data_IF_774504709703
#
_entry.id   IF_774504709703
#
_cell.length_a   1.000
_cell.length_b   1.000
_cell.length_c   1.000
_cell.angle_alpha   90.00
_cell.angle_beta   90.00
_cell.angle_gamma   90.00
#
_symmetry.space_group_name_H-M   'P 1'
#
loop_
_entity.id
_entity.type
_entity.pdbx_description
1 polymer ?
#
# COMPACT_ATOMS: atom_id res chain seq x y z
N UNK A 1 16.00 5.05 -39.99
CA UNK A 1 16.58 5.44 -39.24
C UNK A 1 17.12 4.36 -38.33
N UNK A 2 18.17 4.17 -37.82
CA UNK A 2 18.90 3.70 -37.12
C UNK A 2 18.30 3.52 -35.56
N UNK A 3 17.81 2.55 -35.49
CA UNK A 3 17.71 1.84 -34.02
C UNK A 3 18.57 2.37 -33.04
N UNK A 4 18.00 3.43 -31.54
CA UNK A 4 19.10 3.67 -30.93
C UNK A 4 19.50 2.06 -29.94
N UNK A 5 20.37 2.06 -29.27
CA UNK A 5 21.43 1.07 -28.50
C UNK A 5 20.38 1.20 -27.28
N UNK A 6 20.73 0.10 -26.59
CA UNK A 6 20.22 -0.31 -25.13
C UNK A 6 20.51 1.03 -24.48
N UNK A 7 21.80 1.01 -24.51
CA UNK A 7 22.53 2.64 -23.95
C UNK A 7 22.74 3.77 -24.22
N UNK A 8 21.71 4.06 -25.13
CA UNK A 8 21.22 5.41 -25.53
C UNK A 8 19.61 5.47 -24.89
N UNK A 9 19.13 3.84 -24.88
CA UNK A 9 17.78 4.08 -24.22
C UNK A 9 18.02 4.50 -23.04
N UNK A 10 18.76 3.57 -21.84
CA UNK A 10 18.82 3.84 -20.62
C UNK A 10 19.61 5.10 -20.38
N UNK A 11 20.59 5.46 -21.05
CA UNK A 11 21.20 6.90 -21.22
C UNK A 11 19.95 7.96 -21.18
N UNK A 12 18.59 7.88 -21.98
CA UNK A 12 17.43 8.95 -22.21
C UNK A 12 16.54 8.63 -20.35
N UNK A 13 16.25 7.81 -20.57
CA UNK A 13 15.36 7.18 -19.79
C UNK A 13 15.95 7.77 -17.91
N UNK A 14 16.91 6.87 -17.74
CA UNK A 14 17.46 7.59 -16.74
C UNK A 14 17.75 9.25 -16.25
N UNK A 15 18.77 9.50 -17.22
CA UNK A 15 19.04 10.51 -17.32
C UNK A 15 18.15 11.94 -17.04
N UNK A 16 17.35 11.88 -18.47
CA UNK A 16 16.48 12.96 -18.73
C UNK A 16 15.43 13.61 -17.15
N UNK A 17 14.39 12.13 -17.19
CA UNK A 17 13.66 12.35 -16.30
C UNK A 17 13.85 12.47 -14.82
N UNK A 18 14.75 12.02 -14.52
CA UNK A 18 15.36 11.62 -12.77
C UNK A 18 16.71 13.18 -12.96
N UNK A 19 17.44 12.99 -13.68
CA UNK A 19 17.97 14.27 -13.55
C UNK A 19 17.69 15.72 -14.15
N UNK A 20 16.14 16.02 -14.35
CA UNK A 20 15.39 17.22 -14.31
C UNK A 20 14.65 17.09 -13.13
N UNK A 21 14.07 16.56 -12.63
CA UNK A 21 13.96 16.58 -11.05
C UNK A 21 15.00 16.59 -9.71
N UNK A 22 15.61 15.71 -9.70
CA UNK A 22 17.07 15.84 -8.72
C UNK A 22 17.61 16.89 -9.08
N UNK A 23 18.37 17.92 -10.57
CA UNK A 23 18.43 18.98 -10.38
C UNK A 23 17.82 20.43 -10.32
N UNK A 24 16.40 20.32 -10.57
CA UNK A 24 15.09 21.13 -9.85
C UNK A 24 15.44 21.76 -8.18
N UNK A 25 15.56 20.24 -7.58
CA UNK A 25 15.36 20.07 -6.71
C UNK A 25 16.82 20.53 -5.66
N UNK A 26 17.76 19.87 -6.29
CA UNK A 26 19.23 20.39 -6.07
C UNK A 26 19.60 22.16 -6.36
N UNK A 27 18.90 22.39 -7.39
CA UNK A 27 19.38 23.58 -7.35
C UNK A 27 18.81 24.55 -6.80
N UNK A 28 17.34 24.25 -6.35
CA UNK A 28 16.53 24.56 -5.15
C UNK A 28 17.42 24.78 -3.91
N UNK A 29 17.74 23.74 -3.84
CA UNK A 29 18.99 23.50 -2.12
C UNK A 29 20.04 24.64 -2.55
N UNK A 30 20.55 24.47 -3.16
CA UNK A 30 21.82 24.80 -3.37
C UNK A 30 21.67 26.63 -3.06
N UNK A 31 20.89 27.06 -4.28
CA UNK A 31 20.57 28.77 -4.45
C UNK A 31 19.97 29.12 -2.40
N UNK A 32 18.97 27.88 -2.14
CA UNK A 32 18.95 27.95 -0.32
C UNK A 32 19.64 28.31 0.96
N UNK A 33 21.33 27.62 0.19
CA UNK A 33 22.17 28.44 0.99
C UNK A 33 23.19 29.12 0.43
N UNK A 34 23.34 29.00 -0.91
CA UNK A 34 24.42 30.17 -1.45
C UNK A 34 24.00 31.35 -1.50
N UNK A 35 22.63 31.57 -1.72
CA UNK A 35 21.98 32.82 -1.77
C UNK A 35 20.77 33.42 -0.35
N UNK A 36 20.89 34.44 -0.90
CA UNK A 36 19.95 35.32 0.50
C UNK A 36 20.64 35.47 2.33
N UNK A 37 19.82 34.93 3.10
CA UNK A 37 20.26 35.33 5.09
C UNK A 37 21.31 34.43 5.03
N UNK A 38 21.21 33.32 4.58
CA UNK A 38 22.05 32.37 4.83
C UNK A 38 23.60 32.53 4.78
N UNK A 39 23.72 33.05 3.05
CA UNK A 39 24.91 33.45 2.49
C UNK A 39 25.69 34.31 3.45
N UNK A 40 24.59 35.58 3.84
CA UNK A 40 25.10 36.69 4.57
C UNK A 40 25.64 35.74 6.12
N UNK A 41 24.89 35.23 6.78
CA UNK A 41 25.35 34.72 7.98
C UNK A 41 26.44 34.12 7.77
N UNK A 42 26.97 33.18 6.66
CA UNK A 42 28.30 32.29 6.48
C UNK A 42 29.65 33.33 6.31
N UNK A 43 29.43 34.57 5.65
CA UNK A 43 30.44 36.09 5.80
C UNK A 43 30.48 36.12 7.36
N UNK A 44 29.56 36.85 7.76
CA UNK A 44 29.50 37.16 8.85
C UNK A 44 30.46 36.51 9.73
N UNK A 45 29.91 34.61 9.77
CA UNK A 45 30.78 34.06 10.35
C UNK A 45 32.15 34.16 10.42
N UNK A 46 32.40 34.08 9.00
CA UNK A 46 33.86 33.59 8.71
C UNK A 46 34.57 34.98 9.38
N UNK A 47 34.31 36.50 8.69
CA UNK A 47 34.88 37.28 8.73
C UNK A 47 34.77 36.96 11.07
N UNK A 48 33.88 36.72 11.55
CA UNK A 48 34.01 36.74 13.23
C UNK A 48 35.35 35.65 13.27
N UNK A 49 35.41 34.78 12.66
CA UNK A 49 36.09 33.55 12.98
C UNK A 49 37.86 34.53 12.82
N UNK A 50 37.65 34.71 11.64
CA UNK A 50 39.22 35.57 11.45
C UNK A 50 39.31 36.64 12.09
N UNK A 51 38.41 37.56 12.46
CA UNK A 51 38.57 38.56 14.22
C UNK A 51 38.93 37.48 15.06
N UNK A 52 38.62 36.00 15.91
CA UNK A 52 38.62 35.55 16.78
C UNK A 52 39.82 35.20 17.08
N UNK A 53 40.39 34.78 15.36
CA UNK A 53 42.09 34.26 15.37
C UNK A 53 42.81 35.13 15.54
N UNK A 54 42.57 36.59 15.24
CA UNK A 54 43.41 37.88 15.30
C UNK A 54 43.47 38.01 16.72
N UNK A 55 42.85 37.73 17.63
CA UNK A 55 43.26 38.00 19.06
C UNK A 55 43.33 36.77 20.21
N UNK A 56 43.65 35.87 19.18
CA UNK A 56 43.68 34.15 19.96
C UNK A 56 42.82 33.38 20.58
N UNK A 57 41.45 33.90 20.33
CA UNK A 57 40.11 33.77 20.95
C UNK A 57 39.28 32.47 19.87
N UNK A 58 39.00 31.59 20.35
CA UNK A 58 38.10 30.16 20.00
C UNK A 58 36.65 30.63 19.70
N UNK A 59 36.03 30.16 18.53
CA UNK A 59 34.02 30.35 18.28
C UNK A 59 33.89 29.42 19.45
N UNK A 60 33.00 29.97 19.99
CA UNK A 60 31.96 29.40 20.99
C UNK A 60 30.73 29.28 20.67
N UNK A 61 29.87 28.10 21.24
CA UNK A 61 28.34 27.95 21.02
C UNK A 61 27.60 28.83 21.49
N UNK A 62 28.07 30.31 22.48
CA UNK A 62 27.66 31.13 22.48
C UNK A 62 27.61 32.39 21.92
N UNK A 63 28.33 32.35 21.20
CA UNK A 63 28.97 33.47 19.91
C UNK A 63 27.49 33.75 19.69
N UNK A 64 26.98 35.18 19.43
CA UNK A 64 25.64 35.87 19.14
C UNK A 64 25.86 35.51 17.29
N UNK A 65 26.98 35.55 16.77
CA UNK A 65 27.11 35.37 15.25
C UNK A 65 26.78 34.28 15.05
N UNK A 66 27.46 32.73 15.63
CA UNK A 66 26.97 31.59 15.45
C UNK A 66 25.51 31.28 15.79
N UNK A 67 25.12 31.82 16.87
CA UNK A 67 23.36 31.94 16.76
C UNK A 67 22.78 32.23 16.18
N UNK A 68 22.95 33.78 15.62
CA UNK A 68 22.16 34.01 14.20
C UNK A 68 21.92 33.21 12.62
N UNK A 69 23.17 32.47 12.93
CA UNK A 69 23.07 31.12 11.63
C UNK A 69 22.16 30.12 12.09
N UNK A 70 22.44 29.48 13.14
CA UNK A 70 21.67 28.24 13.41
C UNK A 70 20.06 28.94 13.62
N UNK A 71 20.02 29.89 14.17
CA UNK A 71 18.20 30.23 14.49
C UNK A 71 17.95 30.57 12.53
N UNK A 72 18.44 31.08 11.75
CA UNK A 72 18.29 31.20 10.22
C UNK A 72 18.16 30.31 9.78
N UNK A 73 19.32 29.12 9.93
CA UNK A 73 19.55 27.91 9.18
C UNK A 73 18.18 27.15 9.63
N UNK A 74 18.18 26.65 10.43
CA UNK A 74 16.88 25.77 11.30
C UNK A 74 15.70 25.84 10.31
N UNK A 75 14.87 26.99 9.71
CA UNK A 75 13.81 27.06 8.73
C UNK A 75 13.87 26.94 7.20
N UNK A 76 15.14 26.84 6.76
CA UNK A 76 15.63 26.49 5.51
C UNK A 76 15.89 25.05 5.59
N UNK A 77 16.68 24.86 6.71
CA UNK A 77 16.77 23.15 7.00
C UNK A 77 14.85 22.61 7.13
N UNK A 78 14.18 22.77 7.70
CA UNK A 78 12.94 22.13 7.19
C UNK A 78 12.35 22.09 6.43
N UNK A 79 12.44 23.35 5.16
CA UNK A 79 11.96 23.87 3.80
C UNK A 79 12.76 23.05 3.20
N UNK A 80 14.24 22.58 2.92
CA UNK A 80 14.76 21.40 1.98
C UNK A 80 14.55 20.16 2.63
N UNK A 81 14.36 19.99 3.56
CA UNK A 81 13.70 18.27 4.35
C UNK A 81 12.20 18.43 3.81
N UNK A 82 11.69 19.40 4.02
CA UNK A 82 10.25 19.17 2.86
C UNK A 82 10.18 19.04 1.81
N UNK A 83 10.86 19.78 0.65
CA UNK A 83 11.68 19.69 -0.64
C UNK A 83 11.79 18.34 -1.19
N UNK A 84 13.33 18.10 0.03
CA UNK A 84 13.74 16.56 -0.07
C UNK A 84 12.35 15.40 -0.55
N UNK A 85 11.44 15.88 0.81
CA UNK A 85 10.31 14.62 1.03
C UNK A 85 9.63 14.51 -0.42
N UNK A 86 9.07 15.91 -0.73
CA UNK A 86 8.40 15.72 -2.06
C UNK A 86 8.91 15.65 -3.42
N UNK A 87 10.44 15.49 -3.29
CA UNK A 87 11.36 15.52 -4.34
C UNK A 87 11.34 13.74 -4.17
N UNK A 88 11.29 13.06 -3.34
CA UNK A 88 11.46 11.64 -3.15
C UNK A 88 10.80 10.86 -3.41
N UNK A 89 9.29 11.24 -3.26
CA UNK A 89 8.26 10.94 -4.33
C UNK A 89 8.07 10.90 -5.52
N UNK A 90 8.03 12.05 -6.22
CA UNK A 90 8.58 12.00 -7.61
C UNK A 90 9.47 11.05 -8.31
N UNK A 91 10.62 11.15 -7.58
CA UNK A 91 11.86 10.55 -7.96
C UNK A 91 11.53 9.13 -7.76
N UNK A 92 10.70 8.59 -7.13
CA UNK A 92 10.25 7.00 -6.84
C UNK A 92 9.64 7.05 -8.65
N UNK A 93 8.25 7.90 -8.14
CA UNK A 93 7.63 7.65 -9.05
C UNK A 93 8.34 7.63 -10.67
N UNK A 94 8.99 8.61 -11.23
CA UNK A 94 9.92 8.22 -12.26
C UNK A 94 11.05 7.43 -12.66
N UNK A 95 11.45 6.98 -10.96
CA UNK A 95 12.37 5.70 -11.07
C UNK A 95 11.36 4.67 -11.47
N UNK A 96 10.32 4.57 -11.03
CA UNK A 96 9.66 3.51 -11.23
C UNK A 96 8.89 3.14 -12.68
N UNK A 97 8.63 4.63 -13.61
CA UNK A 97 8.31 4.54 -14.46
C UNK A 97 9.42 3.91 -15.30
N UNK A 98 10.96 4.77 -15.08
CA UNK A 98 12.06 4.30 -16.23
C UNK A 98 11.92 3.25 -15.60
N UNK A 99 12.25 2.07 -14.57
CA UNK A 99 12.59 1.09 -14.89
C UNK A 99 11.36 -0.17 -15.60
N UNK A 100 10.09 0.38 -15.16
CA UNK A 100 8.97 -0.36 -15.86
C UNK A 100 9.33 -0.38 -17.51
N UNK A 101 9.75 0.64 -18.29
CA UNK A 101 9.99 0.73 -19.55
C UNK A 101 11.25 0.26 -20.00
N UNK A 102 12.71 0.22 -18.86
CA UNK A 102 13.68 -0.68 -19.54
C UNK A 102 13.71 -1.83 -19.61
N UNK A 103 12.95 -2.43 -18.30
CA UNK A 103 12.54 -4.10 -18.39
C UNK A 103 11.81 -4.78 -19.60
N UNK A 104 10.94 -3.50 -20.01
CA UNK A 104 10.31 -3.76 -21.78
C UNK A 104 11.09 -3.48 -22.41
N UNK A 105 12.50 -2.58 -22.94
CA UNK A 105 13.22 -2.76 -23.96
C UNK A 105 14.34 -3.31 -23.87
N UNK A 106 14.48 -3.80 -23.23
CA UNK A 106 15.75 -5.27 -22.28
C UNK A 106 15.28 -6.81 -23.19
N UNK A 107 13.88 -6.64 -22.73
CA UNK A 107 13.13 -8.06 -23.51
C UNK A 107 12.52 -8.24 -24.56
N UNK A 108 12.62 -7.04 -25.05
CA UNK A 108 12.06 -6.92 -26.47
C UNK A 108 12.60 -6.05 -26.83
N UNK A 109 13.85 -5.59 -27.61
CA UNK A 109 14.51 -4.67 -28.11
C UNK A 109 13.55 -4.57 -29.60
N UNK A 110 12.96 -3.21 -29.80
CA UNK A 110 12.40 -3.19 -30.84
C UNK A 110 11.03 -2.68 -31.20
N UNK A 111 10.11 -3.46 -29.87
CA UNK A 111 8.95 -3.86 -30.77
C UNK A 111 7.85 -2.70 -29.78
N UNK A 112 6.79 -1.85 -30.50
CA UNK A 112 6.31 -1.14 -29.76
C UNK A 112 4.46 -2.23 -29.42
N UNK A 113 3.96 -1.36 -28.47
CA UNK A 113 2.48 -2.04 -28.08
C UNK A 113 1.87 -3.11 -29.19
N UNK A 114 1.45 -1.85 -30.53
CA UNK A 114 1.13 -2.56 -31.91
C UNK A 114 1.47 -3.43 -32.18
N UNK A 115 3.04 -3.55 -32.18
CA UNK A 115 3.57 -5.09 -32.66
C UNK A 115 3.73 -5.91 -31.74
N UNK A 116 3.52 -6.01 -30.45
CA UNK A 116 3.37 -6.94 -29.37
C UNK A 116 2.03 -7.06 -29.29
N UNK A 117 1.18 -6.34 -29.83
CA UNK A 117 -0.42 -6.50 -29.77
C UNK A 117 -1.09 -7.43 -31.15
N UNK A 118 0.20 -7.53 -32.24
CA UNK A 118 0.27 -8.55 -33.25
C UNK A 118 0.77 -9.53 -33.04
N UNK A 119 1.76 -9.90 -31.90
CA UNK A 119 2.35 -11.34 -31.90
C UNK A 119 1.35 -11.82 -30.77
N UNK A 120 0.22 -11.26 -30.59
CA UNK A 120 -0.30 -11.67 -28.74
C UNK A 120 0.32 -11.98 -27.61
N UNK A 121 1.46 -10.81 -27.81
CA UNK A 121 2.19 -10.94 -26.94
C UNK A 121 2.01 -9.91 -25.62
N UNK A 122 1.49 -10.03 -24.62
CA UNK A 122 0.92 -9.01 -23.60
C UNK A 122 2.18 -8.79 -22.78
N UNK A 123 2.69 -7.61 -22.77
CA UNK A 123 3.84 -7.65 -22.03
C UNK A 123 3.06 -6.79 -20.47
N UNK A 124 3.24 -7.61 -19.87
CA UNK A 124 2.65 -6.89 -18.21
C UNK A 124 3.76 -5.91 -17.50
N UNK A 125 3.28 -4.83 -17.52
CA UNK A 125 3.78 -3.76 -16.82
C UNK A 125 3.05 -3.36 -15.52
N UNK A 126 3.79 -3.22 -14.46
CA UNK A 126 3.32 -3.37 -13.45
C UNK A 126 2.20 -1.85 -12.68
N UNK A 127 1.66 -1.82 -12.33
CA UNK A 127 0.63 -0.85 -12.47
C UNK A 127 1.54 0.35 -11.87
N UNK A 128 1.71 1.81 -12.23
CA UNK A 128 2.23 2.51 -11.28
C UNK A 128 1.57 3.11 -10.48
N UNK A 129 0.38 2.89 -10.10
CA UNK A 129 -0.18 3.53 -8.91
C UNK A 129 -0.46 2.74 -8.12
N UNK A 130 -0.40 1.27 -8.41
CA UNK A 130 -0.22 0.53 -7.37
C UNK A 130 1.15 0.88 -6.67
N UNK A 131 2.28 0.21 -7.45
CA UNK A 131 3.86 0.67 -6.94
C UNK A 131 3.89 1.75 -5.96
N UNK A 132 3.18 2.93 -6.80
CA UNK A 132 3.40 4.34 -5.39
C UNK A 132 2.37 4.14 -4.51
N UNK A 133 1.41 3.41 -3.90
CA UNK A 133 0.86 3.47 -3.06
C UNK A 133 1.43 2.47 -2.15
N UNK A 134 2.28 1.09 -2.61
CA UNK A 134 2.83 0.07 -1.94
C UNK A 134 4.65 0.80 -1.16
N UNK A 135 4.66 1.81 -1.86
CA UNK A 135 6.17 2.61 -1.72
C UNK A 135 5.58 3.62 -0.51
N UNK A 136 4.64 4.23 -0.56
CA UNK A 136 3.49 5.41 0.92
C UNK A 136 3.92 4.11 1.64
N UNK A 137 3.09 3.06 1.50
CA UNK A 137 2.81 1.99 2.85
C UNK A 137 4.59 2.04 3.59
N UNK A 138 5.37 1.18 2.75
CA UNK A 138 6.27 0.37 3.08
C UNK A 138 7.24 2.14 3.69
N UNK A 139 6.82 2.78 3.20
CA UNK A 139 7.78 4.11 3.82
C UNK A 139 7.66 4.86 5.17
N UNK A 140 6.12 4.73 5.21
CA UNK A 140 4.86 5.21 6.55
C UNK A 140 5.54 4.82 7.56
N UNK A 141 5.47 5.65 8.55
CA UNK A 141 5.68 5.28 10.40
C UNK A 141 4.87 4.30 10.81
N UNK A 142 3.66 4.51 10.37
CA UNK A 142 2.93 2.57 10.74
C UNK A 142 3.46 1.20 10.28
N UNK A 143 3.62 1.51 9.13
CA UNK A 143 4.92 0.00 8.97
C UNK A 143 6.26 -0.16 9.27
N UNK A 144 6.56 0.88 10.04
CA UNK A 144 7.94 1.20 10.63
C UNK A 144 7.68 0.29 11.93
N UNK A 145 6.34 0.85 12.39
CA UNK A 145 6.21 0.78 14.17
C UNK A 145 5.68 -0.82 13.80
N UNK A 146 4.99 -1.42 12.97
CA UNK A 146 4.55 -2.74 12.78
C UNK A 146 5.65 -4.01 12.66
N UNK A 147 6.69 -3.57 11.98
CA UNK A 147 7.96 -3.96 11.78
C UNK A 147 9.32 -4.11 13.00
N UNK A 148 8.73 -3.05 14.04
CA UNK A 148 9.37 -2.90 15.27
C UNK A 148 10.26 -4.03 15.73
N UNK A 149 9.59 -4.75 16.52
CA UNK A 149 10.16 -6.50 16.62
C UNK A 149 11.09 -7.12 15.86
N UNK A 150 11.51 -6.49 14.66
CA UNK A 150 12.14 -7.41 13.69
C UNK A 150 13.56 -6.17 13.69
N UNK A 151 15.21 -6.80 13.69
CA UNK A 151 16.10 -6.04 13.36
C UNK A 151 15.95 -5.14 12.41
N UNK A 152 16.85 -3.84 12.48
CA UNK A 152 16.49 -2.70 11.34
C UNK A 152 17.10 -3.67 9.92
N UNK A 153 18.33 -5.29 10.03
CA UNK A 153 18.59 -5.29 8.47
C UNK A 153 16.86 -6.10 7.59
N UNK A 154 16.19 -6.57 8.79
CA UNK A 154 15.38 -7.82 8.08
C UNK A 154 14.12 -6.84 7.93
N UNK A 155 14.09 -6.01 8.36
CA UNK A 155 12.70 -4.25 8.09
C UNK A 155 13.35 -4.00 6.65
N UNK A 156 14.21 -3.49 6.51
CA UNK A 156 14.92 -3.25 5.50
C UNK A 156 14.89 -4.61 3.60
N UNK A 157 15.13 -5.87 4.15
CA UNK A 157 14.55 -7.05 3.60
C UNK A 157 13.21 -6.68 3.02
N UNK A 158 12.45 -6.60 4.17
CA UNK A 158 10.74 -7.12 4.05
C UNK A 158 10.59 -5.59 3.12
N UNK A 159 10.80 -4.59 3.20
CA UNK A 159 10.76 -3.49 2.34
C UNK A 159 11.49 -3.32 1.11
N UNK A 160 12.29 -3.83 0.48
CA UNK A 160 12.88 -4.23 -0.68
C UNK A 160 12.16 -5.29 -1.04
N UNK A 161 11.63 -6.06 -0.99
CA UNK A 161 11.19 -7.33 -1.76
C UNK A 161 9.91 -6.97 -1.85
N UNK A 162 9.22 -5.92 -1.05
CA UNK A 162 7.58 -5.63 -1.08
C UNK A 162 7.76 -4.96 -2.41
N UNK A 163 8.90 -3.98 -2.43
CA UNK A 163 8.75 -2.96 -3.92
C UNK A 163 9.16 -3.97 -4.90
N UNK A 164 10.51 -4.82 -4.76
CA UNK A 164 10.44 -5.79 -5.57
C UNK A 164 9.28 -6.12 -6.41
N UNK A 165 8.56 -7.12 -5.18
CA UNK A 165 7.43 -7.81 -5.74
C UNK A 165 6.74 -7.49 -6.86
N UNK A 166 5.93 -6.03 -6.29
CA UNK A 166 4.81 -5.45 -7.35
C UNK A 166 5.86 -5.44 -8.48
N UNK A 167 6.92 -4.73 -8.99
CA UNK A 167 7.48 -4.17 -9.77
C UNK A 167 7.74 -5.67 -10.83
N UNK A 168 7.93 -6.26 -10.24
CA UNK A 168 7.81 -7.95 -11.26
C UNK A 168 6.86 -8.55 -11.27
N UNK A 169 5.44 -8.35 -10.60
CA UNK A 169 4.58 -9.01 -10.94
C UNK A 169 4.58 -10.32 -10.30
N UNK A 170 5.06 -10.40 -9.28
CA UNK A 170 5.34 -11.78 -7.95
C UNK A 170 4.56 -11.60 -7.10
N UNK A 171 3.78 -12.54 -6.79
CA UNK A 171 2.40 -13.43 -6.14
C UNK A 171 3.46 -13.24 -4.70
N UNK A 172 2.72 -12.82 -3.97
CA UNK A 172 2.77 -12.40 -2.42
C UNK A 172 3.54 -13.65 -1.67
N UNK A 173 3.28 -14.97 -2.03
CA UNK A 173 4.15 -16.19 -1.63
C UNK A 173 5.40 -16.08 -2.10
N UNK A 174 5.58 -15.66 -3.23
CA UNK A 174 6.56 -16.04 -3.80
C UNK A 174 7.67 -14.80 -3.25
N UNK A 175 7.07 -13.40 -2.76
CA UNK A 175 8.13 -12.20 -1.97
C UNK A 175 8.11 -13.09 -0.68
N UNK A 176 6.73 -13.64 -0.03
CA UNK A 176 7.46 -14.02 1.09
C UNK A 176 8.43 -15.11 1.50
N UNK A 177 8.55 -15.82 0.48
CA UNK A 177 9.52 -16.84 0.30
C UNK A 177 11.16 -15.97 -0.15
N UNK A 178 10.53 -14.94 -0.75
CA UNK A 178 12.33 -14.59 -1.30
C UNK A 178 13.21 -14.23 0.67
N UNK A 179 12.02 -13.40 1.17
CA UNK A 179 11.89 -12.90 2.39
C UNK A 179 12.61 -13.86 3.48
N UNK A 180 11.76 -14.88 3.29
CA UNK A 180 12.09 -16.26 4.36
C UNK A 180 13.49 -17.05 4.01
N UNK A 181 14.06 -16.77 2.88
CA UNK A 181 15.54 -17.21 2.17
C UNK A 181 16.51 -16.63 3.20
N UNK A 182 16.16 -15.10 3.04
CA UNK A 182 17.06 -14.20 3.64
C UNK A 182 17.40 -13.40 4.75
N UNK A 183 15.81 -14.09 5.59
CA UNK A 183 15.75 -13.54 7.32
C UNK A 183 15.79 -14.92 8.16
N UNK A 184 16.50 -14.82 8.90
CA UNK A 184 16.09 -16.49 9.97
C UNK A 184 15.12 -16.02 11.10
N UNK A 185 14.82 -15.16 11.28
CA UNK A 185 13.50 -14.24 12.40
C UNK A 185 12.15 -14.30 12.15
N UNK A 186 11.96 -13.98 10.91
CA UNK A 186 10.19 -14.16 10.63
C UNK A 186 9.92 -14.74 10.23
N UNK A 187 8.56 -15.33 10.60
CA UNK A 187 7.52 -16.92 10.91
C UNK A 187 7.29 -16.69 8.69
N UNK A 188 6.85 -17.50 8.36
CA UNK A 188 6.32 -17.79 7.13
C UNK A 188 5.00 -16.89 6.80
N UNK A 189 4.14 -17.49 7.64
CA UNK A 189 2.87 -17.18 8.33
C UNK A 189 2.99 -15.33 8.05
N UNK A 190 3.67 -14.52 9.06
CA UNK A 190 4.08 -13.09 8.55
C UNK A 190 4.89 -12.75 8.08
N UNK A 191 5.54 -13.39 6.76
CA UNK A 191 5.98 -12.67 5.82
C UNK A 191 4.62 -12.79 4.72
N UNK A 192 4.17 -13.84 4.43
CA UNK A 192 2.97 -14.00 3.66
C UNK A 192 1.97 -12.90 4.16
N UNK A 193 1.71 -12.43 5.50
CA UNK A 193 0.58 -11.63 5.44
C UNK A 193 0.80 -10.40 5.51
N UNK A 194 1.88 -9.81 5.47
CA UNK A 194 2.51 -8.55 5.47
C UNK A 194 2.42 -8.05 3.57
N UNK A 195 3.17 -9.40 2.81
CA UNK A 195 3.40 -9.29 1.20
C UNK A 195 1.48 -9.17 0.66
N UNK A 196 1.28 -9.83 1.18
CA UNK A 196 -0.22 -10.17 0.48
C UNK A 196 -1.38 -8.85 0.88
N UNK A 197 -1.41 -8.43 2.44
CA UNK A 197 -1.92 -7.82 2.72
C UNK A 197 -1.72 -5.73 2.05
N UNK A 198 0.14 -5.93 2.03
CA UNK A 198 0.82 -4.45 1.46
C UNK A 198 0.12 -4.53 0.00
N UNK A 199 0.02 -5.33 -0.78
CA UNK A 199 0.53 -5.87 -2.12
C UNK A 199 -1.37 -5.37 -2.75
N UNK A 200 -1.68 -6.49 -1.74
CA UNK A 200 -3.78 -6.21 -2.30
C UNK A 200 -4.03 -5.13 -1.92
N UNK A 201 -3.77 -4.20 -0.77
CA UNK A 201 -3.90 -2.79 -0.68
C UNK A 201 -3.50 -1.73 -1.46
N UNK A 202 -2.31 -2.05 -1.86
CA UNK A 202 -1.85 -1.24 -2.89
C UNK A 202 -3.16 -1.43 -4.41
N UNK A 203 -3.10 -2.63 -4.76
CA UNK A 203 -3.97 -2.50 -6.21
C UNK A 203 -5.32 -1.83 -5.55
N UNK A 204 -6.12 -1.95 -4.61
CA UNK A 204 -7.48 -1.42 -4.03
C UNK A 204 -6.96 -0.03 -4.16
N UNK A 205 -6.31 0.58 -3.29
CA UNK A 205 -5.52 1.93 -4.14
C UNK A 205 -5.65 2.43 -5.23
N UNK A 206 -5.07 1.79 -5.65
CA UNK A 206 -4.65 1.93 -7.39
C UNK A 206 -5.86 1.85 -8.11
N UNK A 207 -7.02 0.92 -7.79
CA UNK A 207 -8.18 0.78 -8.38
C UNK A 207 -9.18 2.04 -8.11
N UNK A 208 -8.85 2.83 -7.08
CA UNK A 208 -9.93 4.13 -6.98
C UNK A 208 -9.08 5.09 -7.52
N UNK A 209 -7.88 5.55 -7.85
CA UNK A 209 -7.40 6.45 -8.42
C UNK A 209 -7.74 5.97 -9.65
N UNK A 210 -7.81 5.09 -10.60
CA UNK A 210 -8.56 4.43 -11.98
C UNK A 210 -9.65 4.92 -11.85
N UNK A 211 -10.67 4.11 -11.30
CA UNK A 211 -12.03 4.50 -10.85
C UNK A 211 -12.42 6.10 -11.19
N UNK A 212 -11.75 7.00 -10.58
CA UNK A 212 -11.80 8.46 -10.25
C UNK A 212 -11.43 9.03 -11.27
N UNK A 213 -10.88 8.99 -12.41
CA UNK A 213 -9.79 9.44 -13.44
C UNK A 213 -10.83 8.67 -14.52
N UNK A 214 -11.90 8.06 -14.45
CA UNK A 214 -12.95 7.70 -15.09
C UNK A 214 -14.15 7.34 -14.59
N UNK A 215 -14.52 8.51 -14.12
CA UNK A 215 -15.76 8.58 -13.00
C UNK A 215 -16.99 9.62 -14.48
N UNK A 216 -16.48 9.71 -15.42
CA UNK A 216 -17.27 9.89 -16.33
C UNK A 216 -17.91 8.98 -17.16
N UNK A 217 -17.46 7.87 -16.88
CA UNK A 217 -18.37 6.43 -17.63
C UNK A 217 -18.20 5.39 -17.18
N UNK A 218 -18.33 5.51 -15.41
CA UNK A 218 -18.85 4.90 -14.39
C UNK A 218 -19.67 5.28 -13.38
N UNK A 219 -20.67 4.70 -13.00
CA UNK A 219 -21.63 5.04 -11.81
C UNK A 219 -21.20 4.39 -10.51
N UNK A 220 -20.75 3.32 -10.18
CA UNK A 220 -20.14 2.96 -8.97
C UNK A 220 -19.21 2.04 -8.87
N UNK A 221 -18.89 0.91 -7.97
CA UNK A 221 -18.19 -0.45 -8.01
C UNK A 221 -19.11 -1.26 -7.42
N UNK A 222 -18.86 -2.35 -7.65
CA UNK A 222 -19.28 -3.54 -6.44
C UNK A 222 -18.02 -4.63 -6.18
N UNK A 223 -18.71 -4.62 -4.96
CA UNK A 223 -17.28 -5.23 -4.14
C UNK A 223 -17.72 -6.58 -4.26
N UNK A 224 -16.41 -7.58 -4.60
CA UNK A 224 -16.88 -9.06 -5.08
C UNK A 224 -15.73 -9.71 -3.94
N UNK A 225 -16.08 -10.98 -3.91
CA UNK A 225 -15.12 -11.97 -3.05
C UNK A 225 -15.19 -13.39 -3.72
N UNK A 226 -14.20 -14.38 -3.52
CA UNK A 226 -14.56 -15.24 -4.19
C UNK A 226 -15.40 -16.20 -3.90
N UNK A 227 -16.15 -16.48 -2.83
CA UNK A 227 -17.32 -17.15 -2.96
C UNK A 227 -16.94 -18.88 -2.23
N UNK A 228 -15.99 -19.03 -1.89
CA UNK A 228 -15.55 -20.53 -1.79
C UNK A 228 -15.38 -20.48 0.20
N UNK A 229 -14.81 -21.59 0.44
CA UNK A 229 -15.19 -21.94 1.76
C UNK A 229 -14.13 -21.38 2.76
N UNK A 230 -13.35 -20.68 2.17
CA UNK A 230 -11.95 -20.04 2.55
C UNK A 230 -12.06 -18.51 3.07
N UNK A 231 -13.80 -17.77 2.17
CA UNK A 231 -14.51 -16.98 2.06
C UNK A 231 -14.33 -16.02 3.68
N UNK A 232 -14.01 -15.46 4.41
CA UNK A 232 -15.01 -15.01 5.46
C UNK A 232 -16.51 -14.54 6.03
N UNK A 233 -16.66 -14.78 7.17
CA UNK A 233 -18.38 -14.35 6.70
C UNK A 233 -18.78 -12.68 6.78
N UNK A 234 -17.28 -11.90 7.04
CA UNK A 234 -17.76 -10.24 6.39
C UNK A 234 -17.40 -10.11 4.99
N UNK A 235 -16.61 -10.92 4.44
CA UNK A 235 -16.65 -10.62 2.83
C UNK A 235 -17.58 -11.21 2.09
N UNK A 236 -18.44 -12.10 2.60
CA UNK A 236 -20.00 -13.01 2.06
C UNK A 236 -20.67 -12.28 2.32
N UNK A 237 -21.20 -11.20 3.76
CA UNK A 237 -21.80 -10.30 4.11
C UNK A 237 -21.84 -8.92 3.02
N UNK A 238 -20.49 -8.54 2.87
CA UNK A 238 -20.38 -7.45 1.61
C UNK A 238 -20.23 -7.68 0.31
N UNK A 239 -20.47 -9.23 0.00
CA UNK A 239 -20.19 -9.48 -1.52
C UNK A 239 -21.63 -9.02 -1.98
N UNK A 240 -21.14 -8.32 -3.20
CA UNK A 240 -22.17 -7.49 -3.88
C UNK A 240 -22.80 -6.38 -3.55
N UNK A 241 -22.45 -5.80 -2.49
CA UNK A 241 -22.84 -4.36 -1.99
C UNK A 241 -22.08 -3.43 -3.03
N UNK A 242 -22.87 -2.34 -3.65
CA UNK A 242 -22.55 -1.09 -4.28
C UNK A 242 -21.55 -0.10 -3.16
N UNK A 243 -20.71 0.01 -3.84
CA UNK A 243 -20.01 1.60 -3.23
C UNK A 243 -19.62 2.58 -4.36
N UNK A 244 -19.56 3.93 -3.83
CA UNK A 244 -19.17 5.15 -4.79
C UNK A 244 -17.74 4.65 -4.89
N UNK A 245 -17.79 5.57 -6.74
CA UNK A 245 -16.66 5.73 -7.04
C UNK A 245 -15.58 6.48 -5.94
N UNK A 246 -14.45 6.07 -5.88
CA UNK A 246 -13.56 7.27 -5.06
C UNK A 246 -13.42 6.75 -3.29
N UNK A 247 -14.22 5.22 -3.07
CA UNK A 247 -14.20 4.67 -2.10
C UNK A 247 -13.40 2.96 -2.28
N UNK A 248 -12.35 3.01 -1.26
CA UNK A 248 -11.27 1.90 -1.39
C UNK A 248 -12.42 0.49 -0.88
N UNK A 249 -11.91 -0.34 -1.50
CA UNK A 249 -12.62 -1.41 -1.24
C UNK A 249 -11.75 -2.02 0.79
N UNK A 250 -11.69 -1.41 2.02
CA UNK A 250 -11.47 -1.96 3.00
C UNK A 250 -11.87 -3.12 3.06
N UNK A 251 -10.60 -3.69 3.91
CA UNK A 251 -10.73 -5.04 3.69
C UNK A 251 -9.42 -5.60 4.94
N UNK A 252 -9.65 -6.83 5.57
CA UNK A 252 -8.91 -7.37 6.85
C UNK A 252 -7.25 -7.46 5.83
N UNK A 253 -6.17 -7.61 6.59
CA UNK A 253 -5.31 -8.61 6.42
C UNK A 253 -5.40 -9.84 6.05
N UNK A 254 -4.16 -10.20 5.04
CA UNK A 254 -4.57 -11.39 3.84
C UNK A 254 -6.50 -11.07 3.22
N UNK A 255 -6.98 -9.88 3.29
CA UNK A 255 -7.83 -10.01 3.02
C UNK A 255 -8.21 -10.52 1.61
N UNK A 256 -9.38 -10.85 0.89
CA UNK A 256 -9.53 -11.46 -0.59
C UNK A 256 -10.80 -10.81 -1.47
N UNK A 257 -11.42 -9.60 -0.66
CA UNK A 257 -12.21 -8.86 -1.34
C UNK A 257 -11.66 -8.02 -2.27
N UNK A 258 -12.49 -7.87 -3.65
CA UNK A 258 -12.09 -6.62 -4.23
C UNK A 258 -13.14 -6.15 -5.16
N UNK A 259 -13.30 -5.47 -6.01
CA UNK A 259 -14.05 -4.55 -6.98
C UNK A 259 -13.90 -4.78 -8.00
N UNK A 260 -15.69 -4.76 -8.75
CA UNK A 260 -15.41 -4.66 -9.91
C UNK A 260 -16.26 -3.36 -10.42
N UNK A 261 -16.06 -2.23 -11.75
CA UNK A 261 -16.80 -1.40 -11.68
C UNK A 261 -17.90 -1.59 -12.68
N UNK A 262 -19.12 -0.67 -11.92
CA UNK A 262 -20.45 -0.34 -13.01
C UNK A 262 -20.53 0.37 -13.68
N UNK A 263 -20.81 0.19 -15.50
CA UNK A 263 -20.29 0.94 -16.79
C UNK A 263 -21.97 1.37 -16.44
N UNK A 264 -21.69 2.99 -16.47
CA UNK A 264 -22.87 3.73 -16.86
C UNK A 264 -24.27 3.53 -18.39
N UNK A 265 -24.56 3.09 -18.02
CA UNK A 265 -26.54 2.45 -18.96
C UNK A 265 -25.72 1.11 -19.16
N UNK A 266 -24.96 0.16 -18.21
CA UNK A 266 -24.85 -1.28 -18.45
C UNK A 266 -24.53 -1.83 -16.73
N UNK A 267 -25.95 -2.12 -16.08
CA UNK A 267 -26.08 -2.22 -14.72
C UNK A 267 -25.24 -3.92 -15.02
N UNK A 268 -24.72 -3.87 -14.01
CA UNK A 268 -24.34 -5.34 -13.56
C UNK A 268 -25.33 -5.94 -12.22
N UNK A 269 -25.78 -7.22 -12.97
CA UNK A 269 -26.24 -7.91 -11.75
C UNK A 269 -25.27 -9.16 -10.94
N UNK A 270 -25.03 -8.89 -9.79
CA UNK A 270 -24.47 -10.33 -8.97
C UNK A 270 -24.68 -10.17 -8.05
N UNK A 271 -25.02 -11.45 -7.84
CA UNK A 271 -25.77 -12.41 -6.69
C UNK A 271 -25.34 -11.62 -5.41
N UNK A 272 -25.95 -11.69 -3.78
CA UNK A 272 -25.39 -11.05 -3.05
C UNK A 272 -24.58 -12.63 -2.28
N UNK A 273 -23.94 -12.13 -1.05
CA UNK A 273 -23.19 -13.40 -0.85
C UNK A 273 -24.08 -14.31 0.18
N UNK A 274 -25.18 -13.45 0.77
CA UNK A 274 -26.47 -13.62 1.65
C UNK A 274 -26.91 -15.04 0.55
N UNK A 275 -27.16 -14.54 -0.62
CA UNK A 275 -28.04 -15.34 -1.23
C UNK A 275 -27.40 -16.48 -1.64
N UNK A 276 -25.88 -16.41 -2.07
CA UNK A 276 -24.83 -17.29 -2.09
C UNK A 276 -24.73 -18.63 -0.85
N UNK A 277 -24.76 -17.95 0.30
CA UNK A 277 -24.56 -18.74 1.64
C UNK A 277 -25.80 -19.27 1.81
N UNK A 278 -26.70 -18.60 1.66
CA UNK A 278 -28.31 -19.37 1.87
C UNK A 278 -28.38 -20.67 1.02
N UNK A 279 -27.83 -20.67 -0.40
CA UNK A 279 -27.92 -22.00 -1.17
C UNK A 279 -26.65 -23.30 -0.33
N UNK A 280 -26.08 -22.73 0.19
CA UNK A 280 -24.90 -23.93 0.15
C UNK A 280 -25.92 -25.22 1.12
N UNK A 281 -25.01 -26.12 1.72
CA UNK A 281 -25.94 -27.53 2.32
C UNK A 281 -25.68 -26.59 3.57
N UNK A 282 -26.55 -27.29 4.79
CA UNK A 282 -26.60 -26.95 5.75
C UNK A 282 -25.06 -27.24 6.77
N UNK A 283 -24.63 -28.28 6.37
CA UNK A 283 -23.24 -28.64 6.55
C UNK A 283 -22.02 -27.84 6.24
N UNK A 284 -22.29 -27.17 5.06
CA UNK A 284 -21.63 -26.06 4.57
C UNK A 284 -21.74 -24.67 5.51
N UNK A 285 -22.62 -24.66 5.49
CA UNK A 285 -23.16 -23.53 6.24
C UNK A 285 -22.80 -23.24 7.88
N UNK A 286 -22.64 -24.30 8.23
CA UNK A 286 -22.49 -24.52 9.97
C UNK A 286 -20.68 -24.73 9.73
N UNK A 287 -20.12 -25.60 8.96
CA UNK A 287 -18.78 -25.53 9.02
C UNK A 287 -18.00 -23.56 8.72
N UNK A 288 -19.15 -23.23 8.07
CA UNK A 288 -18.43 -21.61 7.53
C UNK A 288 -18.61 -20.76 8.12
N UNK A 289 -19.80 -20.74 9.00
CA UNK A 289 -20.48 -19.43 10.06
C UNK A 289 -20.26 -19.99 11.27
N UNK A 290 -20.29 -21.50 11.39
CA UNK A 290 -20.14 -21.95 12.41
C UNK A 290 -21.28 -22.62 13.41
N UNK A 291 -21.44 -23.04 14.43
CA UNK A 291 -22.92 -23.84 14.84
C UNK A 291 -23.81 -22.98 15.94
N UNK A 292 -23.48 -21.77 16.56
CA UNK A 292 -23.64 -20.71 17.30
C UNK A 292 -24.77 -19.83 16.34
N UNK A 293 -23.62 -19.28 15.39
CA UNK A 293 -23.77 -18.18 14.67
C UNK A 293 -25.26 -18.53 13.74
N UNK A 294 -24.77 -19.94 13.21
CA UNK A 294 -25.43 -20.93 12.29
C UNK A 294 -26.69 -20.62 12.77
N UNK A 295 -26.99 -21.07 14.35
CA UNK A 295 -28.52 -21.41 14.48
C UNK A 295 -29.26 -19.78 15.10
N UNK A 296 -28.47 -18.82 15.11
CA UNK A 296 -29.15 -17.34 15.25
C UNK A 296 -29.37 -16.88 14.04
N UNK A 297 -28.51 -16.86 12.84
CA UNK A 297 -28.85 -16.78 11.09
C UNK A 297 -30.19 -17.23 11.14
N UNK A 298 -30.61 -18.55 11.10
CA UNK A 298 -31.38 -19.71 11.11
C UNK A 298 -32.77 -18.84 11.63
N UNK A 299 -32.75 -18.64 13.08
CA UNK A 299 -33.52 -17.82 13.50
C UNK A 299 -34.20 -16.57 13.21
N UNK A 300 -33.42 -16.19 12.13
CA UNK A 300 -33.48 -14.41 11.73
C UNK A 300 -33.05 -13.67 12.86
N UNK A 301 -31.85 -13.78 13.94
CA UNK A 301 -31.73 -13.27 15.33
C UNK A 301 -30.18 -12.51 14.55
N UNK A 302 -29.06 -13.19 13.71
CA UNK A 302 -27.96 -12.39 13.57
C UNK A 302 -28.25 -12.12 11.91
N UNK A 303 -28.15 -10.66 11.51
CA UNK A 303 -27.54 -10.41 9.95
C UNK A 303 -26.20 -10.63 9.88
N UNK A 304 -25.95 -11.30 8.89
CA UNK A 304 -24.86 -11.36 8.21
C UNK A 304 -23.84 -9.82 8.04
N UNK A 305 -24.65 -8.61 7.75
CA UNK A 305 -23.74 -7.28 8.13
C UNK A 305 -23.14 -7.41 9.00
N UNK A 306 -24.13 -7.80 10.33
CA UNK A 306 -23.15 -7.33 11.93
C UNK A 306 -22.05 -8.16 12.04
N UNK A 307 -21.19 -8.70 10.91
CA UNK A 307 -20.53 -9.72 11.07
C UNK A 307 -19.41 -8.96 10.16
N UNK A 308 -19.84 -7.69 9.73
CA UNK A 308 -18.84 -6.75 8.85
C UNK A 308 -18.21 -5.94 9.97
N UNK A 309 -17.62 -5.64 10.92
CA UNK A 309 -16.97 -4.79 11.70
C UNK A 309 -15.93 -3.78 11.23
N UNK A 310 -15.92 -2.70 11.00
CA UNK A 310 -14.91 -1.65 10.84
C UNK A 310 -13.96 -1.35 12.20
N UNK A 311 -12.46 -1.12 11.51
CA UNK A 311 -11.33 -0.87 12.97
C UNK A 311 -10.85 0.17 11.67
N UNK A 312 -9.58 0.59 12.74
CA UNK A 312 -8.42 1.51 12.10
C UNK A 312 -7.38 0.58 12.39
N UNK A 313 -6.58 0.71 11.84
CA UNK A 313 -5.64 -0.12 11.42
C UNK A 313 -4.15 1.45 11.27
N UNK A 314 -2.89 1.14 11.82
CA UNK A 314 -1.94 2.27 11.84
C UNK A 314 -1.41 2.47 10.16
N UNK A 315 -1.41 0.83 9.08
CA UNK A 315 -0.49 1.52 8.32
C UNK A 315 -1.67 1.39 7.37
N UNK A 316 -2.76 0.50 7.48
CA UNK A 316 -3.50 0.72 6.21
C UNK A 316 -5.11 1.86 6.22
N UNK A 317 -5.14 2.19 7.57
CA UNK A 317 -6.25 3.40 8.26
C UNK A 317 -7.17 2.43 7.90
N UNK A 318 -8.54 2.88 7.50
CA UNK A 318 -9.79 2.08 7.88
C UNK A 318 -9.63 0.78 6.82
N UNK A 319 -10.06 -0.49 7.91
CA UNK A 319 -10.20 -1.78 7.67
C UNK A 319 -11.01 -2.31 8.18
N UNK A 320 -11.75 -3.54 7.65
CA UNK A 320 -12.48 -4.79 8.04
C UNK A 320 -12.30 -5.64 8.55
N UNK A 321 -12.85 -6.25 9.60
CA UNK A 321 -12.77 -7.57 10.04
C UNK A 321 -14.08 -8.61 9.86
N UNK A 322 -13.68 -9.68 10.49
CA UNK A 322 -14.74 -10.71 10.95
C UNK A 322 -15.14 -10.12 12.34
N UNK A 323 -16.33 -9.90 12.39
CA UNK A 323 -17.28 -9.92 13.82
C UNK A 323 -17.29 -11.42 14.52
N UNK A 324 -17.19 -11.55 15.90
CA UNK A 324 -17.66 -12.73 16.62
C UNK A 324 -19.64 -12.33 16.94
N UNK A 325 -20.14 -13.73 16.90
CA UNK A 325 -21.56 -13.67 17.38
C UNK A 325 -22.23 -13.04 18.75
N UNK A 326 -20.98 -12.76 19.82
CA UNK A 326 -21.32 -11.75 20.58
C UNK A 326 -20.90 -10.32 20.57
N UNK A 327 -20.19 -10.13 19.46
CA UNK A 327 -20.29 -8.69 18.77
C UNK A 327 -21.14 -7.91 18.45
N UNK A 328 -22.48 -9.25 17.87
CA UNK A 328 -23.59 -9.08 17.03
C UNK A 328 -24.67 -8.88 17.67
N UNK A 329 -24.53 -9.61 18.75
CA UNK A 329 -25.54 -9.86 19.40
C UNK A 329 -25.57 -9.44 20.98
N UNK A 330 -24.38 -9.35 21.33
CA UNK A 330 -24.28 -9.26 23.13
C UNK A 330 -24.46 -10.52 23.67
N UNK A 331 -25.37 -9.72 25.05
CA UNK A 331 -25.42 -11.42 25.96
C UNK A 331 -26.92 -12.43 25.26
N UNK A 332 -27.24 -12.02 24.69
CA UNK A 332 -27.94 -13.15 24.15
C UNK A 332 -27.42 -13.96 22.92
N UNK A 333 -26.30 -14.02 22.80
CA UNK A 333 -25.51 -14.69 22.25
C UNK A 333 -24.99 -15.88 23.01
N UNK A 334 -25.00 -15.90 24.50
CA UNK A 334 -24.79 -17.08 25.34
C UNK A 334 -25.73 -17.92 25.36
N UNK A 335 -27.04 -17.89 24.81
CA UNK A 335 -27.83 -18.67 24.64
C UNK A 335 -27.78 -19.85 22.95
N UNK A 336 -26.75 -18.95 22.15
CA UNK A 336 -26.99 -19.61 20.64
C UNK A 336 -25.09 -20.33 21.12
N UNK A 337 -24.30 -20.01 21.84
CA UNK A 337 -23.56 -20.80 22.43
C UNK A 337 -23.29 -22.02 23.38
N UNK A 338 -24.67 -21.79 24.10
CA UNK A 338 -24.96 -23.05 24.83
C UNK A 338 -25.99 -24.50 23.92
N UNK A 339 -27.00 -23.72 23.19
CA UNK A 339 -27.13 -24.64 22.41
C UNK A 339 -26.18 -25.27 21.30
N UNK A 340 -25.62 -24.63 20.81
CA UNK A 340 -24.77 -25.51 19.87
C UNK A 340 -23.60 -26.42 20.30
N UNK A 341 -23.23 -25.82 21.55
CA UNK A 341 -22.38 -26.80 22.28
C UNK A 341 -23.35 -28.84 22.76
N UNK A 342 -25.06 -28.28 23.13
CA UNK A 342 -25.49 -29.33 23.68
C UNK A 342 -25.42 -30.33 22.18
N UNK A 343 -26.23 -29.45 20.28
CA UNK A 343 -26.06 -30.37 19.34
C UNK A 343 -24.99 -31.27 19.32
N UNK A 344 -23.42 -30.67 19.94
CA UNK A 344 -22.19 -31.63 19.32
C UNK A 344 -22.24 -32.91 20.62
N UNK A 345 -22.73 -32.56 21.64
CA UNK A 345 -22.59 -33.66 23.04
C UNK A 345 -23.61 -34.59 23.01
N UNK A 346 -24.56 -34.24 21.74
CA UNK A 346 -25.43 -35.74 21.18
C UNK A 346 -24.83 -36.48 20.35
N UNK A 347 -24.57 -38.38 20.44
CA UNK A 347 -24.07 -38.98 19.86
C UNK A 347 -24.82 -39.01 18.29
N UNK A 348 -24.15 -39.19 17.25
CA UNK A 348 -24.63 -38.86 15.71
C UNK A 348 -25.16 -40.54 15.98
N UNK A 349 -26.47 -40.59 15.56
CA UNK A 349 -27.39 -41.45 15.16
C UNK A 349 -26.96 -42.24 14.02
#
# INVERSE_FOLDING_TARGET
MTQPSTTDVVRRLLDRGYEQAARTTLTAIASSTSEGPIAQRLLELDVEAQRLLSVGQRLTPDNPVLRALLADLDPVLRQNTRRLALASEDLQAAGIRASATLVREIALPGLNDQQLAAFDIRWNQPDPEAVNALVSYTTSAGYRDELSQYSPRVQEIIRNQAVRSITEGWNPLRAANEIRRMTQDLPAAQAATFMRTVQLTSYRDASVIHQVANADILTSQIRIAALDDRTCMACVALHGTRLPIGERIDDHHNGRCTSIAEVRGRPREVRSGEDWFSARTEDQQREQLGDAAWLAWKEGKLNLRDLAVRYDDRVFGQMIREGSLSGALGDAAAEYYRRARDLRSQPRS
#
